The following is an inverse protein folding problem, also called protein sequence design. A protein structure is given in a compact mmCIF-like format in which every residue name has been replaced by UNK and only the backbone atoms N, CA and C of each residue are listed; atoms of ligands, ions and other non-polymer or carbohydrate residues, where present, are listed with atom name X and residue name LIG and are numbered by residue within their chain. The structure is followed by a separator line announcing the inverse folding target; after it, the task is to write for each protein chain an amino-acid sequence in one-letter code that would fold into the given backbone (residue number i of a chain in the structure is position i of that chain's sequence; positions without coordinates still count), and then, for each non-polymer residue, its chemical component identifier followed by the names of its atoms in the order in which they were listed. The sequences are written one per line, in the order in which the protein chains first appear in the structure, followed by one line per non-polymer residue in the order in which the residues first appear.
data_IF_978421937101
#
_entry.id   IF_978421937101
#
_cell.length_a   1.000
_cell.length_b   1.000
_cell.length_c   1.000
_cell.angle_alpha   90.00
_cell.angle_beta   90.00
_cell.angle_gamma   90.00
#
_symmetry.space_group_name_H-M   'P 1'
#
loop_
_entity.id
_entity.type
_entity.pdbx_description
1 polymer ?
#
# COMPACT_ATOMS: atom_id res chain seq x y z
N UNK A 1 34.39 51.92 21.95
CA UNK A 1 33.93 50.62 22.73
C UNK A 1 33.31 49.72 22.06
N UNK A 2 33.73 48.41 21.81
CA UNK A 2 33.58 47.12 21.23
C UNK A 2 32.70 46.49 21.63
N UNK A 3 31.26 46.26 21.79
CA UNK A 3 30.23 45.04 21.93
C UNK A 3 30.02 43.97 20.85
N UNK A 4 30.81 43.00 20.76
CA UNK A 4 29.90 41.99 20.21
C UNK A 4 28.87 41.05 20.64
N UNK A 5 28.14 40.70 19.65
CA UNK A 5 26.89 39.95 20.18
C UNK A 5 27.04 38.49 19.85
N UNK A 6 26.78 37.78 21.02
CA UNK A 6 27.18 36.39 21.27
C UNK A 6 26.33 35.21 20.32
N UNK A 7 26.95 34.78 19.93
CA UNK A 7 26.59 33.32 19.15
C UNK A 7 24.99 32.40 20.10
N UNK A 8 24.28 32.11 18.97
CA UNK A 8 23.16 31.06 19.69
C UNK A 8 22.99 30.29 18.54
N UNK A 9 24.31 28.98 19.01
CA UNK A 9 24.09 28.01 18.50
C UNK A 9 23.35 26.98 19.30
N UNK A 10 21.81 26.20 19.40
CA UNK A 10 21.21 25.66 20.20
C UNK A 10 20.28 24.54 19.51
N UNK A 11 21.40 23.67 18.33
CA UNK A 11 21.18 22.36 17.38
C UNK A 11 20.50 21.68 18.82
N UNK A 12 18.78 21.36 18.66
CA UNK A 12 18.20 20.96 19.76
C UNK A 12 18.37 19.09 18.93
N UNK A 13 19.23 18.39 18.85
CA UNK A 13 19.37 16.76 18.61
C UNK A 13 17.75 16.29 19.19
N UNK A 14 17.11 16.12 18.19
CA UNK A 14 15.99 15.11 18.46
C UNK A 14 16.64 13.70 19.23
N UNK A 15 16.04 13.48 20.70
CA UNK A 15 16.35 12.18 21.13
C UNK A 15 15.86 11.07 20.06
N UNK A 16 16.51 9.57 20.35
CA UNK A 16 15.96 8.40 19.40
C UNK A 16 14.28 8.37 20.49
N UNK A 17 13.29 8.27 19.42
CA UNK A 17 12.00 8.31 20.30
C UNK A 17 12.07 6.79 20.56
N UNK A 18 11.77 6.12 22.05
CA UNK A 18 11.61 5.06 22.30
C UNK A 18 10.88 3.97 21.39
N UNK A 19 11.49 3.21 21.25
CA UNK A 19 10.65 2.16 20.79
C UNK A 19 9.29 1.39 21.87
N UNK A 20 7.97 2.13 21.40
CA UNK A 20 7.07 2.19 21.88
C UNK A 20 6.05 0.52 21.51
N UNK A 21 6.04 0.27 22.77
CA UNK A 21 5.54 -1.53 23.19
C UNK A 21 4.10 -1.14 22.72
N UNK A 22 3.40 -2.07 22.64
CA UNK A 22 2.17 -2.18 22.19
C UNK A 22 1.01 -1.58 23.28
N UNK A 23 -0.11 -0.65 22.69
CA UNK A 23 -0.76 0.04 23.06
C UNK A 23 -1.49 -0.89 24.98
N UNK A 24 -1.41 -0.01 26.00
CA UNK A 24 -1.64 -0.77 26.94
C UNK A 24 -3.30 -0.71 27.49
N UNK A 25 -4.10 -0.23 26.81
CA UNK A 25 -5.47 0.37 26.94
C UNK A 25 -6.46 -0.38 25.97
N UNK A 26 -5.72 -0.72 24.72
CA UNK A 26 -7.12 -1.09 24.11
C UNK A 26 -7.01 -2.39 23.13
N UNK A 27 -8.29 -3.02 22.58
CA UNK A 27 -8.68 -4.29 22.36
C UNK A 27 -7.58 -4.13 20.52
N UNK A 28 -7.27 -5.00 20.34
CA UNK A 28 -6.20 -5.74 19.35
C UNK A 28 -6.66 -6.91 18.98
N UNK A 29 -7.16 -7.14 17.24
CA UNK A 29 -7.27 -8.10 16.98
C UNK A 29 -6.08 -8.27 15.98
N UNK A 30 -5.80 -9.60 15.70
CA UNK A 30 -4.76 -10.29 14.45
C UNK A 30 -5.37 -9.94 12.97
N UNK A 31 -5.82 -9.11 12.20
CA UNK A 31 -5.85 -9.58 11.15
C UNK A 31 -5.42 -10.25 9.97
N UNK A 32 -4.06 -10.40 9.83
CA UNK A 32 -3.19 -11.11 9.01
C UNK A 32 -1.70 -11.59 9.57
N UNK A 33 -1.24 -12.02 9.15
CA UNK A 33 0.25 -12.64 9.51
C UNK A 33 0.98 -13.01 8.24
N UNK A 34 1.69 -12.85 7.66
CA UNK A 34 2.66 -13.20 6.59
C UNK A 34 3.79 -13.08 6.88
N UNK A 35 5.23 -13.23 5.66
CA UNK A 35 6.41 -13.19 5.69
C UNK A 35 6.95 -11.87 6.32
N UNK A 36 5.90 -11.04 6.11
CA UNK A 36 6.44 -9.29 6.27
C UNK A 36 5.95 -8.86 7.21
N UNK A 37 5.66 -9.81 8.58
CA UNK A 37 4.56 -8.73 9.41
C UNK A 37 3.25 -9.55 10.26
N UNK A 38 2.68 -8.84 10.53
CA UNK A 38 1.47 -8.95 10.88
C UNK A 38 0.41 -7.45 10.67
N UNK A 39 -0.56 -7.57 10.88
CA UNK A 39 -1.23 -6.57 10.41
C UNK A 39 -2.67 -6.62 11.61
N UNK A 40 -2.37 -5.54 12.58
CA UNK A 40 -3.27 -5.57 13.81
C UNK A 40 -4.92 -4.70 13.32
N UNK A 41 -5.89 -5.03 13.91
CA UNK A 41 -7.40 -4.13 13.99
C UNK A 41 -6.85 -3.52 15.48
N UNK A 42 -6.41 -2.48 15.85
CA UNK A 42 -6.16 -1.52 17.44
C UNK A 42 -7.62 -1.03 17.32
N UNK A 43 -7.73 -0.78 18.63
CA UNK A 43 -9.06 -0.35 19.18
C UNK A 43 -8.75 0.58 20.24
N UNK A 44 -8.97 1.94 20.58
CA UNK A 44 -8.85 2.69 21.72
C UNK A 44 -10.53 3.43 21.79
N UNK A 45 -10.30 4.10 22.78
CA UNK A 45 -11.49 4.67 23.35
C UNK A 45 -12.24 5.85 22.25
N UNK A 46 -11.00 6.53 21.40
CA UNK A 46 -10.94 7.39 20.41
C UNK A 46 -10.66 7.13 19.54
N UNK A 47 -10.82 6.04 18.57
CA UNK A 47 -10.37 5.66 17.76
C UNK A 47 -10.08 4.17 17.69
N UNK A 48 -10.30 3.59 15.70
CA UNK A 48 -9.77 2.29 15.25
C UNK A 48 -9.14 2.68 13.80
N UNK A 49 -7.81 2.15 14.35
CA UNK A 49 -6.93 2.23 13.60
C UNK A 49 -6.50 0.75 12.70
N UNK A 50 -5.05 0.25 12.04
CA UNK A 50 -4.39 -0.45 11.30
C UNK A 50 -2.97 -0.28 11.87
N UNK A 51 -2.66 -0.98 12.52
CA UNK A 51 -1.42 -1.26 12.90
C UNK A 51 -0.76 -1.79 11.61
N UNK A 52 0.68 -2.41 10.93
CA UNK A 52 1.47 -3.04 10.27
C UNK A 52 3.04 -3.23 11.53
N UNK A 53 2.97 -4.53 11.82
CA UNK A 53 4.09 -4.73 13.10
C UNK A 53 5.04 -5.72 11.79
N UNK A 54 6.65 -5.41 12.68
CA UNK A 54 7.67 -5.80 11.74
C UNK A 54 8.41 -6.75 12.42
N UNK A 55 8.02 -6.58 13.63
CA UNK A 55 8.55 -7.62 14.94
C UNK A 55 8.61 -8.68 15.23
N UNK A 56 7.68 -9.42 14.44
CA UNK A 56 7.31 -10.76 14.59
C UNK A 56 8.58 -11.47 12.84
N UNK A 57 8.82 -11.00 12.87
CA UNK A 57 9.38 -11.41 11.06
C UNK A 57 11.22 -11.79 11.51
N UNK A 58 10.98 -12.96 10.88
CA UNK A 58 12.68 -13.82 11.08
C UNK A 58 13.77 -12.48 10.82
N UNK A 59 14.60 -12.86 11.58
CA UNK A 59 16.00 -11.44 11.83
C UNK A 59 16.09 -10.79 10.28
N UNK A 60 16.69 -12.19 9.36
CA UNK A 60 17.11 -11.87 8.39
C UNK A 60 16.04 -11.79 7.28
N UNK A 61 14.61 -11.66 7.36
CA UNK A 61 13.72 -10.97 6.80
C UNK A 61 13.63 -9.29 7.07
N UNK A 62 13.63 -9.21 8.28
CA UNK A 62 13.82 -7.78 8.75
C UNK A 62 14.02 -6.72 8.02
N UNK A 63 15.22 -6.48 7.58
CA UNK A 63 15.48 -5.42 6.64
C UNK A 63 14.57 -5.51 5.52
N UNK A 64 14.01 -6.33 4.87
CA UNK A 64 13.49 -6.20 3.66
C UNK A 64 11.74 -5.87 3.93
N UNK A 65 11.25 -6.25 5.59
CA UNK A 65 9.97 -6.13 5.51
C UNK A 65 10.02 -4.60 6.42
N UNK A 66 11.13 -3.91 6.64
CA UNK A 66 11.12 -2.86 7.00
C UNK A 66 11.66 -2.10 5.83
N UNK A 67 12.41 -2.23 4.38
CA UNK A 67 11.71 -1.44 3.21
C UNK A 67 10.40 -0.95 2.69
N UNK A 68 9.79 -2.52 2.85
CA UNK A 68 8.48 -2.53 2.28
C UNK A 68 7.49 -1.46 3.09
N UNK A 69 7.83 -1.53 4.63
CA UNK A 69 6.68 -0.70 5.71
C UNK A 69 7.82 0.79 5.20
N UNK A 70 8.66 1.20 4.78
CA UNK A 70 8.94 2.65 4.80
C UNK A 70 8.60 2.91 3.97
N UNK A 71 8.54 2.09 2.23
CA UNK A 71 7.82 2.35 1.21
C UNK A 71 6.41 2.84 1.53
N UNK A 72 5.80 1.91 2.01
CA UNK A 72 4.31 2.23 2.57
C UNK A 72 3.92 3.88 3.20
N UNK A 73 5.21 3.84 3.86
CA UNK A 73 5.57 5.35 5.00
C UNK A 73 5.34 6.45 3.73
N UNK A 74 5.91 6.03 2.74
CA UNK A 74 6.50 7.41 2.05
C UNK A 74 5.30 7.24 0.70
N UNK A 75 4.92 6.48 0.45
CA UNK A 75 3.98 6.42 -0.37
C UNK A 75 2.06 7.35 0.43
N UNK A 76 2.00 7.17 1.60
CA UNK A 76 1.29 7.31 2.78
C UNK A 76 1.35 9.19 3.02
N UNK A 77 2.32 9.29 3.16
CA UNK A 77 2.66 10.49 3.13
C UNK A 77 2.74 11.34 2.44
N UNK A 78 3.19 11.20 0.91
CA UNK A 78 2.91 11.61 -0.54
C UNK A 78 1.13 12.18 -0.71
N UNK A 79 0.65 10.80 -0.46
CA UNK A 79 -0.86 10.94 -0.34
C UNK A 79 -1.95 11.24 0.25
N UNK A 80 -1.12 12.52 1.32
CA UNK A 80 -2.12 13.04 2.30
C UNK A 80 -2.99 13.57 1.74
N UNK A 81 -4.53 13.64 2.04
CA UNK A 81 -5.33 14.60 1.24
C UNK A 81 -5.98 13.68 0.24
N UNK A 82 -5.81 12.45 0.15
CA UNK A 82 -6.57 12.07 -1.06
C UNK A 82 -7.65 10.70 -0.31
N UNK A 83 -8.89 10.87 -0.78
CA UNK A 83 -9.64 10.32 -0.41
C UNK A 83 -9.79 9.06 -1.26
N UNK A 84 -10.46 8.22 0.14
CA UNK A 84 -10.45 6.67 -0.15
C UNK A 84 -8.76 6.04 -0.57
N UNK A 85 -7.56 7.00 0.27
CA UNK A 85 -6.37 6.23 1.10
C UNK A 85 -6.49 6.72 2.21
N UNK A 86 -5.36 5.16 2.84
CA UNK A 86 -5.37 5.41 4.00
C UNK A 86 -4.44 6.53 4.60
N UNK A 87 -4.79 6.88 5.85
CA UNK A 87 -3.76 8.23 6.32
C UNK A 87 -2.76 7.55 7.28
N UNK A 88 -1.69 8.18 6.88
CA UNK A 88 -0.79 7.90 7.98
C UNK A 88 -1.24 8.50 9.28
N UNK A 89 -0.95 7.82 10.44
CA UNK A 89 -1.34 8.14 11.86
C UNK A 89 0.45 8.56 12.68
N UNK A 90 0.85 7.02 12.40
CA UNK A 90 1.89 6.99 13.45
C UNK A 90 3.35 6.53 12.70
N UNK A 91 4.58 6.21 12.96
CA UNK A 91 5.40 5.48 12.91
C UNK A 91 6.10 5.42 13.13
N UNK A 92 6.96 3.77 13.57
CA UNK A 92 8.14 3.79 14.15
C UNK A 92 9.13 3.31 13.54
N UNK A 93 10.54 2.10 14.41
CA UNK A 93 11.64 1.49 13.41
C UNK A 93 10.40 0.34 13.07
N UNK A 94 9.72 -0.41 13.65
CA UNK A 94 8.94 -2.00 13.68
C UNK A 94 7.99 -1.74 13.60
N UNK A 95 6.83 -0.82 13.12
CA UNK A 95 5.46 -0.45 13.34
C UNK A 95 5.22 0.96 12.38
N UNK A 96 3.68 0.67 11.63
CA UNK A 96 3.23 1.59 10.75
C UNK A 96 2.16 1.41 11.07
N UNK A 97 1.41 2.48 11.81
CA UNK A 97 -0.34 3.18 11.93
C UNK A 97 -0.85 3.76 11.03
N UNK A 98 -2.18 3.21 10.39
CA UNK A 98 -2.23 3.82 9.61
C UNK A 98 -3.88 3.71 10.03
N UNK A 99 -4.83 4.60 9.04
CA UNK A 99 -6.32 5.17 9.33
C UNK A 99 -7.20 3.79 8.98
N UNK A 100 -7.89 2.99 9.84
CA UNK A 100 -9.16 1.90 9.21
C UNK A 100 -9.74 2.48 7.59
N UNK A 101 -10.29 2.18 6.98
CA UNK A 101 -10.75 2.25 5.99
C UNK A 101 -12.15 1.47 5.92
N UNK A 102 -13.26 1.85 6.48
CA UNK A 102 -13.94 0.92 6.26
C UNK A 102 -15.20 0.53 4.98
N UNK A 103 -15.12 -0.67 4.84
CA UNK A 103 -15.38 -0.95 3.35
C UNK A 103 -15.23 -2.44 3.41
N UNK A 104 -15.88 -3.36 2.33
CA UNK A 104 -15.67 -4.76 1.98
C UNK A 104 -14.59 -4.45 0.87
N UNK A 105 -13.82 -5.79 0.48
CA UNK A 105 -13.05 -6.13 -0.67
C UNK A 105 -13.90 -6.43 -2.42
N UNK A 106 -12.84 -6.20 -3.09
CA UNK A 106 -13.96 -6.97 -4.25
C UNK A 106 -14.14 -7.89 -4.12
N UNK A 107 -13.58 -8.69 -3.59
CA UNK A 107 -13.75 -10.66 -3.34
C UNK A 107 -15.22 -10.99 -2.62
N UNK A 108 -15.65 -9.70 -1.43
CA UNK A 108 -16.64 -9.64 -0.40
C UNK A 108 -17.76 -9.03 -1.20
N UNK A 109 -17.46 -8.02 -2.08
CA UNK A 109 -18.40 -7.01 -2.61
C UNK A 109 -18.42 -6.81 -4.03
N UNK A 110 -19.12 -7.18 -4.85
CA UNK A 110 -18.91 -6.52 -6.38
C UNK A 110 -19.39 -5.21 -6.04
N UNK A 111 -18.53 -4.29 -6.80
CA UNK A 111 -18.59 -2.93 -6.95
C UNK A 111 -20.06 -2.81 -8.51
N UNK A 112 -20.35 -1.70 -7.78
CA UNK A 112 -20.99 -0.91 -8.92
C UNK A 112 -20.27 0.30 -10.01
N UNK A 113 -20.92 0.58 -10.67
CA UNK A 113 -19.93 0.98 -11.95
C UNK A 113 -19.88 2.33 -11.63
N UNK A 114 -20.35 2.91 -10.77
CA UNK A 114 -19.71 4.39 -10.30
C UNK A 114 -18.58 4.31 -9.24
N UNK A 115 -18.38 3.13 -8.59
CA UNK A 115 -17.42 2.70 -8.20
C UNK A 115 -16.10 2.80 -9.00
N UNK A 116 -16.04 2.54 -10.30
CA UNK A 116 -14.78 2.42 -11.11
C UNK A 116 -14.80 4.14 -11.47
N UNK A 117 -15.59 4.89 -11.26
CA UNK A 117 -15.22 6.24 -11.79
C UNK A 117 -14.30 6.71 -10.31
N UNK A 118 -15.02 6.32 -9.28
CA UNK A 118 -13.91 6.83 -7.41
C UNK A 118 -12.77 6.35 -7.91
N UNK A 119 -12.50 4.81 -8.50
CA UNK A 119 -11.26 3.87 -8.37
C UNK A 119 -10.54 5.21 -9.48
N UNK A 120 -10.80 5.44 -10.79
CA UNK A 120 -10.23 5.91 -11.39
C UNK A 120 -9.72 7.26 -11.30
N UNK A 121 -10.23 8.08 -10.20
CA UNK A 121 -10.13 9.27 -9.79
C UNK A 121 -9.00 9.18 -8.99
N UNK A 122 -9.15 8.08 -7.92
CA UNK A 122 -7.61 8.02 -6.99
C UNK A 122 -6.73 7.78 -7.82
N UNK A 123 -6.90 6.38 -8.74
CA UNK A 123 -5.41 6.31 -9.63
C UNK A 123 -4.90 7.39 -10.67
N UNK A 124 -5.90 8.67 -10.49
CA UNK A 124 -5.28 9.83 -10.99
C UNK A 124 -4.22 10.91 -10.54
N UNK A 125 -5.35 10.55 -9.36
CA UNK A 125 -4.41 11.45 -7.96
C UNK A 125 -3.00 10.82 -7.78
N UNK A 126 -3.27 9.73 -7.46
CA UNK A 126 -1.86 8.85 -7.22
C UNK A 126 -0.59 9.08 -8.12
N UNK A 127 -0.96 9.18 -10.03
CA UNK A 127 -0.11 9.64 -10.13
C UNK A 127 0.69 11.27 -9.98
N UNK A 128 -0.63 12.04 -10.04
CA UNK A 128 -0.27 12.88 -9.64
C UNK A 128 0.76 13.79 -8.76
N UNK A 129 0.66 12.68 -7.48
CA UNK A 129 1.51 12.30 -6.44
C UNK A 129 2.93 12.09 -6.57
N UNK A 130 2.95 11.76 -7.51
CA UNK A 130 4.41 10.97 -8.59
C UNK A 130 4.07 8.91 -7.44
N UNK A 131 2.80 9.00 -7.47
CA UNK A 131 2.76 7.42 -6.83
C UNK A 131 2.33 6.52 -8.19
N UNK A 132 2.55 5.00 -8.06
CA UNK A 132 1.98 3.98 -8.19
C UNK A 132 2.03 2.85 -7.88
N UNK A 133 0.84 2.19 -7.17
CA UNK A 133 0.51 1.02 -6.44
C UNK A 133 1.36 0.03 -6.56
N UNK A 134 1.33 -0.18 -8.13
CA UNK A 134 1.92 -1.65 -8.14
C UNK A 134 1.66 -3.34 -8.15
N UNK A 135 0.32 -3.29 -7.46
CA UNK A 135 -0.13 -4.35 -6.68
C UNK A 135 -1.68 -4.52 -7.11
N UNK A 136 -2.24 -3.82 -7.95
CA UNK A 136 -3.61 -3.36 -7.63
C UNK A 136 -4.37 -5.14 -9.06
N UNK A 137 -3.47 -6.24 -9.48
CA UNK A 137 -4.27 -6.73 -10.00
C UNK A 137 -4.73 -8.08 -9.01
N UNK A 138 -4.57 -7.61 -7.06
CA UNK A 138 -5.02 -7.92 -6.23
C UNK A 138 -6.64 -7.21 -5.65
N UNK A 139 -7.63 -7.86 -5.74
CA UNK A 139 -8.87 -7.87 -5.60
C UNK A 139 -8.92 -6.99 -3.92
N UNK A 140 -8.75 -7.80 -3.00
CA UNK A 140 -7.78 -7.42 -1.76
C UNK A 140 -7.54 -6.21 -1.43
N UNK A 141 -6.81 -5.42 -2.14
CA UNK A 141 -5.99 -4.30 -2.14
C UNK A 141 -7.15 -3.11 -2.47
N UNK A 142 -8.13 -3.45 -3.27
CA UNK A 142 -9.52 -2.49 -2.97
C UNK A 142 -10.59 -2.99 -2.44
N UNK A 143 -11.22 -2.10 -1.87
CA UNK A 143 -12.03 -1.46 -1.12
C UNK A 143 -13.35 -0.74 -1.71
N UNK A 144 -14.55 -1.76 -1.52
CA UNK A 144 -15.55 -0.56 -1.65
C UNK A 144 -16.35 -0.05 -0.30
N UNK A 145 -16.21 1.01 -0.22
CA UNK A 145 -16.35 1.64 0.95
C UNK A 145 -18.06 1.68 1.21
N UNK A 146 -18.14 2.15 2.41
CA UNK A 146 -19.65 2.17 3.05
C UNK A 146 -20.52 3.34 1.95
N UNK A 147 -19.95 4.16 1.69
CA UNK A 147 -20.43 5.21 0.91
C UNK A 147 -20.55 4.81 -0.46
N UNK A 148 -20.26 4.26 -0.96
CA UNK A 148 -20.13 3.35 -2.50
C UNK A 148 -19.07 3.83 -3.01
N UNK A 149 -18.02 4.83 -2.45
CA UNK A 149 -16.77 4.84 -3.26
C UNK A 149 -15.26 3.51 -3.09
N UNK A 150 -14.72 4.36 -3.63
CA UNK A 150 -13.36 2.87 -3.61
C UNK A 150 -12.34 3.50 -2.66
N UNK A 151 -11.92 2.11 -1.98
CA UNK A 151 -11.03 2.54 -1.32
C UNK A 151 -9.10 1.86 -1.61
N UNK A 152 -8.34 2.00 -1.80
CA UNK A 152 -6.89 1.56 -2.29
C UNK A 152 -6.13 1.22 -0.96
N UNK A 153 -6.08 0.27 -0.21
CA UNK A 153 -4.63 -0.28 0.61
C UNK A 153 -3.55 -1.07 0.19
N UNK A 154 -2.66 -1.00 1.22
CA UNK A 154 -1.23 -1.95 0.68
C UNK A 154 -0.61 -1.38 -0.13
N UNK A 155 0.17 -0.31 0.30
CA UNK A 155 1.09 0.30 -0.72
C UNK A 155 2.81 0.15 -0.63
N UNK A 156 2.68 -1.26 0.01
CA UNK A 156 4.58 -1.96 0.31
C UNK A 156 5.13 -2.01 -1.22
N UNK A 157 4.35 -1.94 -2.23
CA UNK A 157 5.05 -2.72 -3.56
C UNK A 157 5.07 -1.12 -4.29
N UNK A 158 4.43 -0.05 -4.10
CA UNK A 158 4.32 1.55 -4.45
C UNK A 158 5.79 2.10 -5.47
N UNK A 159 5.17 1.94 -6.29
CA UNK A 159 6.54 2.81 -7.10
C UNK A 159 6.55 4.41 -6.69
N UNK A 160 7.38 5.20 -6.07
CA UNK A 160 7.38 6.66 -5.86
C UNK A 160 8.27 6.91 -6.80
N UNK A 161 8.32 8.01 -7.64
CA UNK A 161 9.01 8.97 -8.37
C UNK A 161 8.10 10.15 -8.82
N UNK A 162 8.98 11.38 -9.20
CA UNK A 162 8.42 12.36 -10.23
C UNK A 162 7.38 12.20 -11.03
N UNK A 163 6.61 12.90 -11.16
CA UNK A 163 5.32 12.45 -12.08
C UNK A 163 5.70 12.11 -13.26
N UNK A 164 6.17 13.17 -14.07
CA UNK A 164 7.46 12.83 -15.53
C UNK A 164 7.96 11.69 -15.69
N UNK A 165 8.37 11.01 -15.15
CA UNK A 165 9.38 9.91 -15.02
C UNK A 165 8.75 8.97 -15.82
N UNK A 166 9.45 7.94 -16.83
CA UNK A 166 8.90 7.04 -17.57
C UNK A 166 8.53 5.65 -17.14
N UNK A 167 9.39 5.22 -16.17
CA UNK A 167 9.18 4.33 -15.17
C UNK A 167 7.30 4.60 -14.12
N UNK A 168 7.27 5.77 -13.82
CA UNK A 168 6.47 5.96 -12.76
C UNK A 168 5.04 5.72 -14.14
N UNK A 169 4.91 5.90 -15.14
CA UNK A 169 3.93 6.11 -16.40
C UNK A 169 3.64 5.10 -16.41
N UNK A 170 4.72 4.25 -16.58
CA UNK A 170 4.24 2.99 -17.16
C UNK A 170 3.71 2.44 -15.75
N UNK A 171 4.29 1.71 -14.48
CA UNK A 171 3.92 1.42 -13.37
C UNK A 171 1.96 2.15 -13.39
N UNK A 172 1.98 3.55 -13.91
CA UNK A 172 0.37 3.84 -12.90
C UNK A 172 -0.37 3.26 -14.56
N UNK A 173 0.29 3.47 -15.61
CA UNK A 173 -0.42 2.51 -16.93
C UNK A 173 -1.08 1.19 -16.32
N UNK A 174 0.15 0.67 -15.91
CA UNK A 174 -0.56 -0.77 -15.37
C UNK A 174 -1.42 -0.76 -14.36
N UNK A 175 -1.65 -0.46 -13.41
CA UNK A 175 -2.38 0.04 -12.68
C UNK A 175 -3.94 0.34 -12.97
N UNK A 176 -3.78 1.45 -13.78
CA UNK A 176 -5.15 1.49 -14.64
C UNK A 176 -5.90 0.56 -15.68
N UNK A 177 -4.62 -0.22 -15.96
CA UNK A 177 -4.90 -1.69 -16.74
C UNK A 177 -5.78 -2.75 -15.82
N UNK A 178 -4.89 -2.49 -14.73
CA UNK A 178 -5.59 -3.45 -13.82
C UNK A 178 -7.08 -3.45 -12.94
N UNK A 179 -7.72 -1.87 -13.07
CA UNK A 179 -8.55 -1.61 -12.72
C UNK A 179 -9.39 -1.50 -13.81
N UNK A 180 -9.26 -1.49 -15.46
CA UNK A 180 -9.72 -2.00 -16.17
C UNK A 180 -10.18 -3.89 -16.19
N UNK A 181 -9.19 -4.46 -15.74
CA UNK A 181 -9.26 -5.79 -15.99
C UNK A 181 -10.72 -6.14 -14.88
N UNK A 182 -10.26 -5.83 -13.62
CA UNK A 182 -11.73 -5.65 -12.41
C UNK A 182 -13.09 -5.21 -13.68
N UNK A 183 -12.84 -4.27 -14.18
CA UNK A 183 -14.45 -3.46 -14.89
C UNK A 183 -14.86 -4.34 -16.24
N UNK A 184 -13.67 -4.92 -16.41
CA UNK A 184 -14.12 -5.69 -17.62
C UNK A 184 -14.79 -7.42 -16.66
N UNK A 185 -14.69 -7.88 -16.06
CA UNK A 185 -14.86 -9.38 -15.10
C UNK A 185 -16.23 -8.39 -14.68
N UNK A 186 -16.57 -7.30 -13.98
CA UNK A 186 -17.75 -6.88 -13.30
C UNK A 186 -19.10 -6.42 -14.21
N UNK A 187 -18.50 -5.79 -15.21
CA UNK A 187 -19.46 -4.46 -16.11
C UNK A 187 -18.35 -4.52 -17.31
N UNK A 188 -18.17 -5.83 -18.28
CA UNK A 188 -18.00 -5.90 -19.42
C UNK A 188 -18.51 -4.92 -20.89
N UNK A 189 -19.45 -4.58 -20.59
CA UNK A 189 -20.96 -3.79 -21.58
C UNK A 189 -20.22 -2.61 -21.12
N UNK A 190 -20.05 -2.31 -20.11
CA UNK A 190 -19.77 -0.72 -19.64
C UNK A 190 -18.21 -0.46 -20.39
N UNK A 191 -17.36 -1.14 -20.71
CA UNK A 191 -16.00 -0.78 -20.83
C UNK A 191 -15.79 0.11 -22.55
N UNK A 192 -15.46 1.30 -22.50
CA UNK A 192 -15.22 1.92 -24.05
C UNK A 192 -14.56 1.75 -24.84
N UNK A 193 -14.79 2.14 -26.17
CA UNK A 193 -13.24 1.31 -26.62
C UNK A 193 -12.37 1.89 -26.40
N UNK A 194 -11.81 2.78 -25.92
CA UNK A 194 -10.41 3.14 -25.35
C UNK A 194 -9.92 1.79 -24.38
N UNK A 195 -10.66 2.20 -23.48
CA UNK A 195 -10.28 0.86 -22.09
C UNK A 195 -10.02 -0.32 -23.10
N UNK A 196 -10.54 -0.67 -24.09
CA UNK A 196 -11.20 -1.84 -24.63
C UNK A 196 -9.28 -2.25 -25.55
N UNK A 197 -8.96 -0.83 -25.80
CA UNK A 197 -7.44 -0.44 -26.52
C UNK A 197 -6.74 -0.72 -25.58
N UNK A 198 -6.57 -0.23 -24.47
CA UNK A 198 -5.91 -0.35 -23.19
C UNK A 198 -5.52 -1.57 -23.17
N UNK A 199 -6.61 -2.74 -22.43
CA UNK A 199 -6.69 -4.16 -22.28
C UNK A 199 -5.73 -4.58 -23.24
N UNK A 200 -5.83 -4.56 -24.53
CA UNK A 200 -5.82 -5.39 -25.83
C UNK A 200 -3.54 -5.40 -25.87
N UNK A 201 -3.37 -3.88 -25.55
CA UNK A 201 -1.95 -3.74 -25.59
C UNK A 201 -1.41 -4.91 -24.47
N UNK A 202 -0.51 -5.34 -25.44
CA UNK A 202 0.42 -6.36 -24.36
C UNK A 202 1.12 -6.09 -23.57
N UNK A 203 1.26 -5.85 -22.28
CA UNK A 203 2.08 -4.98 -20.98
C UNK A 203 3.43 -6.26 -21.33
N UNK A 204 4.89 -6.20 -22.05
CA UNK A 204 5.90 -7.19 -22.10
C UNK A 204 6.17 -6.74 -20.90
N UNK A 205 6.86 -5.69 -20.15
CA UNK A 205 7.10 -5.48 -19.16
C UNK A 205 6.58 -5.86 -17.73
N UNK A 206 5.11 -5.85 -17.62
CA UNK A 206 4.58 -6.12 -16.42
C UNK A 206 4.63 -8.04 -16.41
N UNK A 207 4.80 -8.66 -17.49
CA UNK A 207 5.14 -10.30 -17.87
C UNK A 207 6.91 -10.44 -17.26
N UNK A 208 8.03 -9.64 -17.86
CA UNK A 208 9.07 -9.80 -17.68
C UNK A 208 9.08 -9.18 -15.64
N UNK A 209 8.51 -8.24 -15.34
CA UNK A 209 8.64 -7.99 -13.82
C UNK A 209 7.80 -8.58 -13.08
N UNK A 210 6.84 -9.41 -13.36
CA UNK A 210 6.38 -10.35 -12.68
C UNK A 210 6.87 -11.50 -12.26
N UNK A 211 7.54 -12.35 -13.61
CA UNK A 211 8.30 -13.39 -13.73
C UNK A 211 9.73 -12.87 -12.71
N UNK A 212 10.17 -11.75 -12.98
CA UNK A 212 11.41 -11.52 -12.10
C UNK A 212 11.30 -11.36 -10.62
N UNK A 213 10.22 -11.37 -10.15
CA UNK A 213 9.85 -11.16 -8.92
C UNK A 213 9.08 -12.09 -8.22
N UNK A 214 8.19 -13.25 -9.12
CA UNK A 214 7.54 -14.14 -8.64
C UNK A 214 8.76 -15.06 -8.33
N UNK A 215 9.90 -15.14 -9.37
CA UNK A 215 11.04 -16.27 -9.17
C UNK A 215 11.90 -15.72 -7.98
N UNK A 216 12.13 -14.54 -7.58
CA UNK A 216 12.80 -14.08 -6.83
C UNK A 216 11.97 -14.40 -5.35
N UNK A 217 10.70 -14.13 -5.06
CA UNK A 217 9.75 -14.51 -4.35
C UNK A 217 10.02 -16.21 -3.70
N UNK A 218 9.48 -16.74 -5.35
CA UNK A 218 8.98 -18.20 -5.09
C UNK A 218 10.85 -18.86 -4.56
N UNK A 219 11.75 -18.20 -5.33
CA UNK A 219 13.17 -18.74 -4.50
C UNK A 219 13.38 -18.76 -3.05
N UNK A 220 12.88 -17.12 -2.44
CA UNK A 220 13.24 -17.19 -1.38
C UNK A 220 12.28 -17.78 -0.09
N UNK A 221 11.10 -18.10 -0.90
CA UNK A 221 10.04 -18.54 0.33
C UNK A 221 10.41 -19.98 -0.06
N UNK A 222 10.17 -20.74 -1.21
CA UNK A 222 10.37 -22.03 -1.43
C UNK A 222 12.22 -23.01 -1.10
N UNK A 223 12.87 -21.99 -1.27
CA UNK A 223 14.27 -22.34 -0.53
C UNK A 223 14.83 -21.85 0.68
N UNK A 224 14.02 -21.00 1.41
CA UNK A 224 14.52 -20.79 2.28
C UNK A 224 13.48 -20.89 3.57
N UNK A 225 12.07 -21.01 3.26
CA UNK A 225 11.07 -21.07 3.85
C UNK A 225 10.11 -22.37 4.57
N UNK A 226 10.70 -23.55 3.51
CA UNK A 226 10.43 -24.96 3.35
C UNK A 226 8.75 -24.98 3.06
N UNK A 227 8.09 -23.76 2.87
CA UNK A 227 6.72 -24.03 2.73
C UNK A 227 6.29 -24.60 1.15
N UNK A 228 5.89 -25.79 1.54
CA UNK A 228 4.98 -26.56 0.49
C UNK A 228 3.45 -26.09 0.27
N UNK A 229 3.13 -25.48 -0.53
CA UNK A 229 1.82 -25.21 -1.14
C UNK A 229 1.35 -26.64 -0.60
N UNK A 230 0.48 -26.71 0.00
CA UNK A 230 -0.92 -27.50 0.22
C UNK A 230 -1.62 -27.25 -0.81
N UNK A 231 -1.55 -28.28 -1.75
CA UNK A 231 -2.53 -28.56 -2.86
C UNK A 231 -3.90 -29.18 -2.04
N UNK A 232 -4.67 -28.34 -1.32
CA UNK A 232 -6.28 -28.74 -1.16
C UNK A 232 -6.73 -29.32 -2.65
N UNK A 233 -7.34 -30.87 -1.69
CA UNK A 233 -8.29 -31.71 -2.71
C UNK A 233 -9.50 -31.16 -2.03
#
# INVERSE_FOLDING_TARGET
MRGRPASFLGGRRMAPQSCATAPSDGSTVLLKRDAFGAVWLCRDDARTWIRREVGSVRWWLRPLARAAMQRERRALLRLRGVDGVPRLLANGCDHLDRSLLEGATLAERPPELEWFRSARRILRQLRHRGVAHNDLAKEQNWLVLDDGGAGVVDFQLAVIARPRRPLLRLMAREDLRHLLKHKRAFHRAALRPVDRRLLARRSWFARAWRQTWKRAYNVMTRRVLGVRDGEGT
#
